data_IF_471866026682
#
_entry.id   IF_471866026682
#
_cell.length_a   1.000
_cell.length_b   1.000
_cell.length_c   1.000
_cell.angle_alpha   90.00
_cell.angle_beta   90.00
_cell.angle_gamma   90.00
#
_symmetry.space_group_name_H-M   'P 1'
#
loop_
_entity.id
_entity.type
_entity.pdbx_description
1 polymer ?
#
# COMPACT_ATOMS: atom_id res chain seq x y z
N UNK A 1 6.31 -4.87 15.91
CA UNK A 1 5.08 -5.69 16.24
C UNK A 1 4.53 -6.73 17.22
N UNK A 2 5.64 -7.52 17.02
CA UNK A 2 5.53 -8.47 18.48
C UNK A 2 6.35 -8.47 19.69
N UNK A 3 6.63 -7.36 19.90
CA UNK A 3 6.84 -6.48 21.58
C UNK A 3 5.97 -6.11 21.78
N UNK A 4 5.49 -4.83 20.71
CA UNK A 4 4.34 -4.09 21.97
C UNK A 4 3.08 -5.01 21.94
N UNK A 5 2.70 -5.77 20.85
CA UNK A 5 1.48 -6.95 21.38
C UNK A 5 2.07 -7.82 22.29
N UNK A 6 3.43 -8.22 22.62
CA UNK A 6 3.14 -9.00 24.00
C UNK A 6 3.17 -7.98 24.99
N UNK A 7 3.39 -6.93 25.23
CA UNK A 7 3.04 -5.75 26.39
C UNK A 7 1.89 -5.12 26.44
N UNK A 8 1.22 -5.42 25.38
CA UNK A 8 -0.16 -5.06 25.46
C UNK A 8 -1.25 -6.39 26.22
N UNK A 9 -0.79 -7.52 25.64
CA UNK A 9 -0.78 -8.61 25.97
C UNK A 9 -1.14 -8.78 27.46
N UNK A 10 0.37 -8.51 28.10
CA UNK A 10 0.86 -8.57 29.31
C UNK A 10 0.18 -7.12 30.02
N UNK A 11 -0.60 -6.32 30.08
CA UNK A 11 -0.89 -5.37 30.70
C UNK A 11 -2.35 -5.79 31.47
N UNK A 12 -1.69 -5.12 32.94
CA UNK A 12 -2.79 -5.06 33.73
C UNK A 12 -4.02 -3.99 33.61
N UNK A 13 -3.62 -3.23 32.65
CA UNK A 13 -4.55 -2.29 32.51
C UNK A 13 -6.06 -2.46 31.38
N UNK A 14 -5.94 -4.10 31.15
CA UNK A 14 -7.39 -4.08 30.63
C UNK A 14 -8.40 -4.02 31.67
N UNK A 15 -8.07 -4.43 32.61
CA UNK A 15 -8.69 -5.04 33.53
C UNK A 15 -9.64 -3.47 34.77
N UNK A 16 -8.76 -2.68 34.40
CA UNK A 16 -9.29 -0.86 34.46
C UNK A 16 -11.01 -0.80 34.83
N UNK A 17 -11.72 -0.73 35.66
CA UNK A 17 -12.98 -0.51 35.59
C UNK A 17 -13.73 0.81 35.71
N UNK A 18 -12.26 2.12 35.74
CA UNK A 18 -12.66 3.09 35.74
C UNK A 18 -11.39 4.18 35.19
N UNK A 19 -11.98 5.24 34.38
CA UNK A 19 -10.69 6.25 33.82
C UNK A 19 -10.28 7.05 34.64
N UNK A 20 -8.33 6.56 34.73
CA UNK A 20 -7.75 7.34 35.29
C UNK A 20 -7.27 8.62 34.85
N UNK A 21 -8.74 9.78 35.08
CA UNK A 21 -7.93 11.12 34.84
C UNK A 21 -6.42 11.75 34.95
N UNK A 22 -5.70 11.30 36.29
CA UNK A 22 -4.48 11.64 36.73
C UNK A 22 -2.86 10.86 35.64
N UNK A 23 -3.45 9.88 35.49
CA UNK A 23 -2.58 9.55 34.40
C UNK A 23 -2.19 9.24 33.20
N UNK A 24 -4.01 9.79 32.63
CA UNK A 24 -3.84 10.00 31.20
C UNK A 24 -3.23 11.58 31.32
N UNK A 25 -3.67 12.74 32.40
CA UNK A 25 -3.05 13.85 31.94
C UNK A 25 -1.61 14.25 31.60
N UNK A 26 -1.08 12.76 32.39
CA UNK A 26 0.58 12.66 32.95
C UNK A 26 1.18 12.37 31.56
N UNK A 27 0.39 11.38 31.02
CA UNK A 27 0.78 10.17 29.88
C UNK A 27 0.78 11.64 28.51
N UNK A 28 -0.41 12.61 28.15
CA UNK A 28 -0.41 13.32 27.91
C UNK A 28 0.55 14.69 27.52
N UNK A 29 1.18 14.90 28.46
CA UNK A 29 2.32 15.88 29.19
C UNK A 29 3.12 15.21 28.75
N UNK A 30 3.41 14.15 28.67
CA UNK A 30 5.13 13.43 28.58
C UNK A 30 5.07 12.94 27.16
N UNK A 31 3.64 12.53 26.38
CA UNK A 31 3.96 12.86 24.93
C UNK A 31 3.93 13.69 24.20
N UNK A 32 4.27 14.67 24.70
CA UNK A 32 4.86 16.21 23.90
C UNK A 32 6.06 15.87 24.29
N UNK A 33 7.10 15.50 24.53
CA UNK A 33 8.44 15.32 24.79
C UNK A 33 9.14 13.63 24.66
N UNK A 34 8.15 12.79 24.51
CA UNK A 34 8.37 11.42 24.49
C UNK A 34 9.93 11.61 22.84
N UNK A 35 10.62 10.69 23.09
CA UNK A 35 11.36 10.42 21.67
C UNK A 35 10.60 9.99 20.53
N UNK A 36 9.53 9.40 20.94
CA UNK A 36 8.97 8.43 19.90
C UNK A 36 7.62 9.04 18.89
N UNK A 37 7.17 10.24 19.55
CA UNK A 37 6.30 11.07 19.43
C UNK A 37 6.94 12.23 19.04
N UNK A 38 8.13 12.62 18.69
CA UNK A 38 9.25 13.87 17.85
C UNK A 38 9.16 13.89 16.51
N UNK A 39 8.94 13.89 15.60
CA UNK A 39 9.20 13.86 14.27
C UNK A 39 10.60 13.60 14.04
N UNK A 40 11.35 13.70 14.70
CA UNK A 40 13.05 13.47 13.83
C UNK A 40 13.40 11.98 13.71
N UNK A 41 12.19 10.75 13.81
CA UNK A 41 12.21 9.51 13.21
C UNK A 41 11.87 9.48 11.93
N UNK A 42 11.30 10.73 11.34
CA UNK A 42 10.26 10.42 9.65
C UNK A 42 11.85 11.24 8.98
N UNK A 43 12.08 10.54 7.67
CA UNK A 43 13.17 10.94 7.08
C UNK A 43 12.90 12.30 6.47
N UNK A 44 13.99 12.63 6.57
CA UNK A 44 14.22 14.68 5.98
C UNK A 44 13.08 14.21 3.92
N UNK A 45 13.19 12.98 3.31
CA UNK A 45 13.12 12.24 2.03
C UNK A 45 11.20 12.83 2.24
N UNK A 46 11.06 13.85 0.94
CA UNK A 46 9.49 13.98 0.66
C UNK A 46 9.33 13.49 -0.10
N UNK A 47 8.28 12.36 -0.35
CA UNK A 47 8.01 12.19 -1.65
C UNK A 47 6.97 12.80 -2.05
N UNK A 48 7.03 13.20 -3.53
CA UNK A 48 5.79 14.52 -3.98
C UNK A 48 6.55 14.40 -5.34
N UNK A 49 5.63 14.54 -6.30
CA UNK A 49 5.63 14.56 -7.86
C UNK A 49 5.68 16.08 -8.26
N UNK A 50 6.78 15.72 -9.60
CA UNK A 50 7.04 17.06 -9.95
C UNK A 50 6.07 18.14 -10.82
N UNK A 51 5.47 17.35 -10.84
CA UNK A 51 3.95 18.50 -11.38
C UNK A 51 3.34 19.23 -10.92
N UNK A 52 2.45 20.47 -10.94
CA UNK A 52 2.33 21.05 -10.15
C UNK A 52 0.93 20.70 -10.42
N UNK A 53 -0.14 21.22 -8.76
CA UNK A 53 -0.99 20.71 -8.47
C UNK A 53 -2.55 21.24 -9.33
N UNK A 54 -3.47 20.50 -10.38
CA UNK A 54 -4.42 21.30 -10.87
C UNK A 54 -5.35 21.62 -9.92
N UNK A 55 -5.84 22.76 -9.97
CA UNK A 55 -6.83 23.33 -9.62
C UNK A 55 -7.81 22.50 -8.74
N UNK A 56 -8.42 21.58 -9.68
CA UNK A 56 -10.02 20.27 -9.37
C UNK A 56 -9.03 19.53 -8.98
N UNK A 57 -8.03 18.75 -8.74
CA UNK A 57 -7.81 17.81 -8.33
C UNK A 57 -6.09 17.35 -7.78
N UNK A 58 -6.96 17.17 -6.60
CA UNK A 58 -5.18 16.57 -6.19
C UNK A 58 -4.65 15.21 -4.97
N UNK A 59 -4.88 14.45 -6.32
CA UNK A 59 -5.15 13.04 -6.13
C UNK A 59 -3.80 12.03 -6.48
N UNK A 60 -3.60 12.60 -7.30
CA UNK A 60 -1.85 12.04 -8.44
C UNK A 60 -1.16 11.18 -7.31
N UNK A 61 -0.89 9.63 -7.38
CA UNK A 61 -0.25 9.22 -6.22
C UNK A 61 0.86 8.36 -7.08
N UNK A 62 1.94 8.90 -6.18
CA UNK A 62 3.21 9.14 -6.61
C UNK A 62 3.70 7.89 -7.49
N UNK A 63 3.58 6.56 -6.33
CA UNK A 63 3.85 5.55 -6.92
C UNK A 63 3.62 5.54 -8.45
N UNK A 64 2.30 6.14 -9.15
CA UNK A 64 1.86 5.36 -10.36
C UNK A 64 2.94 6.29 -11.42
N UNK A 65 3.39 7.72 -10.86
CA UNK A 65 3.81 8.42 -11.62
C UNK A 65 5.58 7.59 -11.83
N UNK A 66 5.88 7.40 -10.15
CA UNK A 66 7.58 6.02 -10.47
C UNK A 66 7.25 5.43 -11.16
N UNK A 67 5.97 4.46 -11.51
CA UNK A 67 5.99 3.32 -11.94
C UNK A 67 6.44 3.93 -13.78
N UNK A 68 7.24 2.93 -14.43
CA UNK A 68 7.71 3.14 -16.06
C UNK A 68 6.42 3.08 -16.01
N UNK A 69 6.13 2.10 -16.35
CA UNK A 69 4.51 1.69 -17.24
C UNK A 69 3.14 2.23 -16.77
N UNK A 70 3.12 3.37 -15.76
CA UNK A 70 1.95 4.03 -15.09
C UNK A 70 0.96 3.01 -14.46
N UNK A 71 0.83 2.25 -14.32
CA UNK A 71 -0.05 1.10 -13.74
C UNK A 71 -0.65 2.00 -12.83
N UNK A 72 -1.97 1.74 -12.17
CA UNK A 72 -2.72 2.10 -11.53
C UNK A 72 -2.87 1.11 -10.03
N UNK A 73 -1.73 1.32 -9.31
CA UNK A 73 -1.31 0.55 -7.84
C UNK A 73 -2.12 0.80 -7.04
N UNK A 74 -2.80 2.10 -6.62
CA UNK A 74 -3.52 2.37 -5.76
C UNK A 74 -5.21 1.49 -5.89
N UNK A 75 -5.44 1.27 -7.16
CA UNK A 75 -6.89 0.69 -7.46
C UNK A 75 -6.39 -0.86 -7.32
N UNK A 76 -5.52 -1.60 -7.69
CA UNK A 76 -5.76 -3.09 -8.05
C UNK A 76 -5.14 -3.14 -6.44
N UNK A 77 -4.43 -2.33 -5.55
CA UNK A 77 -4.08 -2.98 -3.67
C UNK A 77 -5.46 -2.91 -3.56
N UNK A 78 -6.59 -2.12 -3.75
CA UNK A 78 -7.79 -2.05 -2.96
C UNK A 78 -8.85 -3.01 -3.72
N UNK A 79 -8.50 -3.25 -4.90
CA UNK A 79 -9.22 -4.73 -5.08
C UNK A 79 -8.67 -6.28 -4.67
N UNK A 80 -7.40 -6.22 -4.29
CA UNK A 80 -7.02 -6.87 -3.88
C UNK A 80 -7.42 -6.95 -2.42
N UNK A 81 -7.88 -6.07 -1.71
CA UNK A 81 -8.04 -5.79 -0.30
C UNK A 81 -9.67 -6.17 -0.32
N UNK A 82 -10.29 -6.33 -1.07
CA UNK A 82 -12.05 -6.69 -1.53
C UNK A 82 -11.88 -8.05 -2.03
N UNK A 83 -10.84 -9.05 -1.40
CA UNK A 83 -10.66 -10.52 -2.13
C UNK A 83 -10.72 -10.25 -4.03
N UNK A 84 -10.93 -9.37 -4.73
CA UNK A 84 -11.54 -9.27 -5.91
C UNK A 84 -9.62 -9.78 -7.14
N UNK A 85 -9.45 -10.58 -6.92
CA UNK A 85 -8.21 -11.16 -6.99
C UNK A 85 -8.34 -10.59 -9.08
N UNK A 86 -9.23 -11.57 -9.78
CA UNK A 86 -9.34 -11.66 -11.18
C UNK A 86 -9.14 -10.15 -11.32
N UNK A 87 -10.23 -9.39 -10.76
CA UNK A 87 -10.75 -7.87 -10.96
C UNK A 87 -9.32 -7.11 -11.60
N UNK A 88 -8.39 -7.00 -9.84
CA UNK A 88 -7.06 -6.84 -9.73
C UNK A 88 -5.98 -7.30 -10.74
N UNK A 89 -5.96 -8.09 -11.26
CA UNK A 89 -5.25 -8.84 -12.23
C UNK A 89 -5.67 -8.54 -13.84
N UNK A 90 -6.62 -8.25 -14.04
CA UNK A 90 -7.25 -7.49 -14.99
C UNK A 90 -6.89 -6.10 -15.07
N UNK A 91 -6.69 -5.50 -14.44
CA UNK A 91 -6.77 -4.21 -14.20
C UNK A 91 -5.00 -3.52 -14.63
N UNK A 92 -4.19 -4.66 -13.90
CA UNK A 92 -2.92 -4.96 -13.73
C UNK A 92 -2.47 -5.15 -15.29
N UNK A 93 -2.96 -6.09 -16.63
CA UNK A 93 -3.11 -6.25 -17.89
C UNK A 93 -3.33 -5.45 -18.52
N UNK A 94 -3.75 -4.34 -17.91
CA UNK A 94 -4.96 -3.06 -18.96
C UNK A 94 -3.05 -2.27 -19.43
N UNK A 95 -2.23 -1.95 -18.68
CA UNK A 95 -0.98 -1.45 -18.98
C UNK A 95 0.41 -2.13 -19.03
N UNK A 96 0.05 -3.35 -18.67
CA UNK A 96 1.30 -4.51 -18.57
C UNK A 96 0.87 -5.76 -19.00
N UNK A 97 1.66 -5.76 -20.20
CA UNK A 97 1.23 -7.14 -21.30
C UNK A 97 2.21 -8.70 -20.15
N UNK A 98 2.88 -7.97 -19.39
CA UNK A 98 3.56 -9.33 -18.53
C UNK A 98 3.78 -9.03 -17.18
N UNK A 99 2.62 -9.23 -16.28
CA UNK A 99 2.68 -8.92 -14.78
C UNK A 99 3.39 -10.26 -14.26
N UNK A 100 3.51 -11.58 -14.95
CA UNK A 100 4.31 -12.64 -14.78
C UNK A 100 5.85 -12.40 -14.46
N UNK A 101 6.25 -11.45 -14.93
CA UNK A 101 7.65 -11.49 -15.38
C UNK A 101 7.92 -10.58 -14.82
N UNK A 102 6.73 -9.00 -14.83
CA UNK A 102 7.04 -7.64 -13.68
C UNK A 102 6.98 -8.16 -12.20
N UNK A 103 6.34 -9.37 -11.82
CA UNK A 103 6.14 -9.62 -10.38
C UNK A 103 7.50 -10.34 -9.52
N UNK A 104 8.42 -10.84 -10.92
CA UNK A 104 9.42 -11.33 -10.26
C UNK A 104 10.87 -10.35 -10.68
N UNK A 105 10.81 -9.42 -11.72
CA UNK A 105 11.82 -8.83 -11.58
C UNK A 105 11.60 -7.41 -11.52
N UNK A 106 10.64 -6.91 -11.50
CA UNK A 106 10.66 -5.33 -11.48
C UNK A 106 11.34 -4.96 -10.39
N UNK A 107 12.03 -3.78 -10.58
CA UNK A 107 13.36 -3.33 -9.27
C UNK A 107 12.26 -2.10 -8.83
N UNK A 108 11.03 -1.84 -8.60
CA UNK A 108 10.04 -1.79 -7.40
C UNK A 108 10.00 0.12 -7.37
N UNK A 109 10.39 0.85 -8.48
CA UNK A 109 10.59 2.32 -8.27
C UNK A 109 9.51 2.86 -7.50
N UNK A 110 8.14 2.35 -7.70
CA UNK A 110 7.31 2.84 -6.95
C UNK A 110 6.98 2.45 -5.40
N UNK A 111 7.94 1.72 -5.34
CA UNK A 111 8.08 1.66 -3.36
C UNK A 111 8.62 2.69 -2.93
N UNK A 112 9.89 3.50 -3.68
CA UNK A 112 10.33 4.26 -2.80
C UNK A 112 9.30 5.70 -2.86
N UNK A 113 8.59 5.89 -3.42
CA UNK A 113 7.32 6.77 -3.78
C UNK A 113 6.25 6.69 -3.04
N UNK A 114 5.94 5.10 -2.57
CA UNK A 114 4.92 5.09 -1.48
C UNK A 114 4.43 6.20 0.05
N UNK A 115 3.91 6.79 -0.23
CA UNK A 115 2.82 7.77 0.36
C UNK A 115 2.93 6.93 1.57
N UNK A 116 3.12 5.33 1.82
CA UNK A 116 2.85 4.81 3.42
C UNK A 116 3.46 4.93 3.99
N UNK A 117 5.02 5.41 3.39
CA UNK A 117 6.74 5.99 4.08
C UNK A 117 6.56 6.86 5.03
N UNK A 118 5.47 7.82 4.83
CA UNK A 118 5.31 8.78 6.04
C UNK A 118 5.15 8.76 7.37
N UNK A 119 4.43 6.99 7.07
CA UNK A 119 3.83 6.70 8.57
C UNK A 119 4.65 5.34 8.91
N UNK A 120 5.05 4.34 8.13
CA UNK A 120 5.75 3.12 8.13
C UNK A 120 6.88 2.96 7.35
N UNK A 121 6.30 1.96 6.16
CA UNK A 121 7.24 1.39 5.57
C UNK A 121 6.29 1.46 3.96
N UNK A 122 6.97 1.33 3.04
CA UNK A 122 6.13 0.67 1.64
C UNK A 122 5.67 -0.24 1.79
N UNK A 123 4.15 -0.30 0.81
CA UNK A 123 3.47 -1.26 0.79
C UNK A 123 4.17 -2.63 -0.12
N UNK A 124 4.51 -4.20 0.44
CA UNK A 124 4.61 -4.50 -0.61
C UNK A 124 4.40 -5.29 -2.20
N UNK A 125 4.28 -3.59 -3.12
CA UNK A 125 4.07 -3.62 -4.11
C UNK A 125 4.00 -4.91 -5.25
N UNK A 126 5.25 -4.94 -5.61
CA UNK A 126 5.67 -6.44 -6.32
C UNK A 126 5.23 -8.00 -5.62
N UNK A 127 4.90 -8.07 -4.35
CA UNK A 127 4.51 -9.16 -3.50
C UNK A 127 2.89 -9.13 -4.07
N UNK A 128 2.37 -7.99 -3.83
CA UNK A 128 0.80 -7.51 -4.49
C UNK A 128 0.67 -8.23 -5.06
N UNK A 129 1.08 -8.21 -6.60
CA UNK A 129 1.24 -8.30 -7.71
C UNK A 129 1.31 -9.55 -8.00
N UNK A 130 2.18 -10.07 -7.27
CA UNK A 130 2.34 -11.59 -7.47
C UNK A 130 1.08 -12.19 -6.94
N UNK A 131 0.76 -12.03 -5.77
CA UNK A 131 -0.93 -12.70 -4.96
C UNK A 131 -1.75 -12.27 -6.19
N UNK A 132 -1.86 -11.06 -6.85
CA UNK A 132 -2.77 -10.86 -7.95
C UNK A 132 -2.77 -12.01 -8.92
N UNK A 133 -1.54 -12.14 -9.00
CA UNK A 133 -1.29 -13.57 -10.45
C UNK A 133 -1.55 -14.66 -9.90
N UNK A 134 -1.31 -14.98 -8.46
CA UNK A 134 -1.48 -16.31 -8.54
C UNK A 134 -2.98 -16.80 -7.63
N UNK A 135 -3.54 -15.97 -7.69
CA UNK A 135 -5.27 -15.85 -7.31
C UNK A 135 -5.97 -16.02 -8.03
N UNK A 136 -5.79 -15.16 -9.27
CA UNK A 136 -6.36 -14.41 -10.02
C UNK A 136 -6.78 -15.21 -11.19
N UNK A 137 -5.25 -15.88 -11.38
CA UNK A 137 -4.93 -16.63 -13.06
C UNK A 137 -6.50 -17.18 -13.41
N UNK A 138 -6.83 -18.23 -12.68
CA UNK A 138 -7.74 -19.45 -12.81
C UNK A 138 -8.96 -18.86 -13.10
N UNK A 139 -9.37 -17.59 -12.71
CA UNK A 139 -10.78 -16.78 -13.00
C UNK A 139 -10.34 -15.95 -13.97
N UNK A 140 -9.28 -15.57 -14.32
CA UNK A 140 -8.98 -14.52 -14.96
C UNK A 140 -9.06 -15.26 -16.59
N UNK A 141 -7.95 -16.52 -16.68
CA UNK A 141 -8.45 -17.33 -17.91
C UNK A 141 -9.77 -17.36 -18.13
N UNK A 142 -10.54 -17.92 -17.44
CA UNK A 142 -11.90 -18.40 -17.60
C UNK A 142 -12.45 -16.68 -18.46
N UNK A 143 -12.36 -16.03 -18.22
CA UNK A 143 -13.10 -14.76 -18.28
C UNK A 143 -12.61 -14.71 -20.06
N UNK A 144 -11.24 -14.84 -19.81
CA UNK A 144 -10.44 -14.03 -20.88
C UNK A 144 -11.01 -14.92 -22.56
N UNK A 145 -11.47 -13.81 -23.61
CA UNK A 145 -11.83 -13.65 -25.24
C UNK A 145 -11.11 -13.90 -25.94
N UNK A 146 -10.35 -14.06 -26.90
CA UNK A 146 -9.48 -13.12 -27.79
C UNK A 146 -10.38 -11.87 -28.60
N UNK A 147 -9.91 -11.42 -28.62
CA UNK A 147 -10.52 -10.15 -28.98
C UNK A 147 -10.37 -10.38 -30.36
N UNK A 148 -11.73 -9.68 -30.74
CA UNK A 148 -11.97 -9.64 -32.38
C UNK A 148 -11.26 -9.30 -32.95
N UNK A 149 -10.91 -9.54 -34.61
CA UNK A 149 -10.02 -9.31 -35.68
C UNK A 149 -8.36 -10.20 -35.27
N UNK A 150 -8.17 -10.90 -33.72
CA UNK A 150 -7.11 -11.14 -34.00
C UNK A 150 -6.95 -13.05 -34.75
N UNK A 151 -5.82 -13.06 -35.38
CA UNK A 151 -6.14 -13.94 -36.64
C UNK A 151 -6.52 -15.39 -35.91
N UNK A 152 -6.82 -16.20 -37.16
CA UNK A 152 -6.72 -18.15 -36.48
C UNK A 152 -5.68 -18.76 -36.36
N UNK A 153 -4.63 -18.24 -36.26
CA UNK A 153 -3.22 -18.78 -35.84
C UNK A 153 -3.02 -19.41 -34.61
#
# INVERSE_FOLDING_TARGET
LSACMRELESSDAWELNHVDVERLNRLAADALTMEYTQKHWKPEERIEVAEDLPLPDCYVAPCVTACAIKQDIPAYIRLLGEPRYADALELIYHPNALPAITGHICNNQCQYNCTRLDYDSALNIRELKKVALEKGWDEYKQRWHKPAGSGSR
#
